data_IF_252298620263
#
_entry.id   IF_252298620263
#
_cell.length_a   1.000
_cell.length_b   1.000
_cell.length_c   1.000
_cell.angle_alpha   90.00
_cell.angle_beta   90.00
_cell.angle_gamma   90.00
#
_symmetry.space_group_name_H-M   'P 1'
#
loop_
_entity.id
_entity.type
_entity.pdbx_description
1 polymer ?
#
# COMPACT_ATOMS: atom_id res chain seq x y z
N UNK A 1 6.40 7.24 -11.83
CA UNK A 1 6.02 6.25 -10.89
C UNK A 1 6.26 4.93 -10.68
N UNK A 2 7.20 4.23 -9.56
CA UNK A 2 7.04 3.01 -9.77
C UNK A 2 6.26 2.00 -9.38
N UNK A 3 6.69 1.01 -10.06
CA UNK A 3 5.61 -0.21 -9.18
C UNK A 3 6.31 -1.20 -8.64
N UNK A 4 5.70 -0.90 -7.20
CA UNK A 4 6.56 -1.62 -6.29
C UNK A 4 5.65 -2.84 -6.27
N UNK A 5 6.53 -4.20 -5.93
CA UNK A 5 6.16 -5.46 -5.28
C UNK A 5 5.80 -5.50 -3.55
N UNK A 6 4.89 -6.27 -3.52
CA UNK A 6 4.00 -6.36 -2.12
C UNK A 6 5.16 -6.23 -0.96
N UNK A 7 6.81 -6.91 -1.06
CA UNK A 7 7.41 -6.36 0.22
C UNK A 7 8.19 -5.18 -0.15
N UNK A 8 8.57 -4.94 -1.24
CA UNK A 8 8.94 -3.33 -1.80
C UNK A 8 8.25 -2.02 -0.94
N UNK A 9 6.98 -2.22 -1.29
CA UNK A 9 5.98 -1.13 -0.26
C UNK A 9 6.30 -1.15 0.70
N UNK A 10 5.57 -2.50 1.80
CA UNK A 10 5.72 -2.26 3.11
C UNK A 10 7.10 -1.66 3.31
N UNK A 11 8.13 -1.82 3.10
CA UNK A 11 9.45 -1.71 3.00
C UNK A 11 9.82 0.01 2.95
N UNK A 12 9.37 0.60 2.03
CA UNK A 12 9.30 2.00 1.66
C UNK A 12 8.34 2.85 2.87
N UNK A 13 6.95 2.17 3.02
CA UNK A 13 6.03 2.41 4.10
C UNK A 13 6.56 2.78 5.25
N UNK A 14 7.17 1.60 6.03
CA UNK A 14 7.89 1.92 7.07
C UNK A 14 8.78 2.55 7.15
N UNK A 15 9.62 2.71 5.90
CA UNK A 15 10.70 3.91 6.33
C UNK A 15 10.19 5.54 6.43
N UNK A 16 9.00 5.90 5.67
CA UNK A 16 8.29 6.63 5.11
C UNK A 16 7.30 7.33 6.16
N UNK A 17 6.74 5.87 6.89
CA UNK A 17 6.30 6.52 8.43
C UNK A 17 6.89 6.42 9.41
N UNK A 18 8.34 5.61 9.46
CA UNK A 18 9.01 5.46 10.58
C UNK A 18 8.70 4.41 11.45
N UNK A 19 7.60 3.67 11.50
CA UNK A 19 6.89 2.63 12.06
C UNK A 19 6.16 1.62 11.28
N UNK A 20 6.56 0.43 11.72
CA UNK A 20 6.29 -0.83 11.28
C UNK A 20 4.28 -1.03 11.33
N UNK A 21 4.24 -0.95 10.05
CA UNK A 21 3.06 -0.56 9.35
C UNK A 21 2.28 -2.15 8.84
N UNK A 22 3.17 -2.84 8.95
CA UNK A 22 2.64 -4.04 8.18
C UNK A 22 1.48 -4.59 8.36
N UNK A 23 1.57 -4.69 9.11
CA UNK A 23 -0.21 -5.13 9.85
C UNK A 23 -1.24 -4.41 9.21
N UNK A 24 -1.06 -2.98 9.39
CA UNK A 24 -1.76 -2.35 8.58
C UNK A 24 -2.20 -2.12 7.21
N UNK A 25 -0.99 -2.43 6.50
CA UNK A 25 -1.11 -2.41 5.47
C UNK A 25 -1.63 -3.73 4.84
N UNK A 26 -1.47 -4.91 5.53
CA UNK A 26 -2.06 -6.53 5.11
C UNK A 26 -3.73 -5.85 5.72
N UNK A 27 -4.23 -5.45 6.48
CA UNK A 27 -5.44 -5.42 6.98
C UNK A 27 -6.38 -4.56 5.44
N UNK A 28 -5.83 -3.61 5.12
CA UNK A 28 -6.04 -2.41 4.13
C UNK A 28 -6.30 -3.18 2.89
N UNK A 29 -4.97 -3.41 2.44
CA UNK A 29 -4.93 -4.44 1.29
C UNK A 29 -6.18 -5.50 1.16
N UNK A 30 -6.18 -6.54 2.51
CA UNK A 30 -7.89 -7.18 2.06
C UNK A 30 -8.78 -6.56 2.41
N UNK A 31 -9.12 -5.62 2.73
CA UNK A 31 -10.77 -5.13 2.61
C UNK A 31 -10.54 -4.13 1.55
N UNK A 32 -9.69 -3.65 0.41
CA UNK A 32 -9.33 -2.78 -0.63
C UNK A 32 -9.97 -4.02 -1.84
N UNK A 33 -9.19 -5.42 -1.39
CA UNK A 33 -9.79 -6.59 -2.39
C UNK A 33 -11.15 -7.03 -2.50
N UNK A 34 -11.59 -6.84 -1.29
CA UNK A 34 -13.18 -7.17 -0.67
C UNK A 34 -13.88 -6.34 -1.55
N UNK A 35 -13.85 -5.38 -0.95
CA UNK A 35 -14.43 -4.09 -1.50
C UNK A 35 -14.28 -3.50 -3.38
N UNK A 36 -13.57 -4.32 -3.97
CA UNK A 36 -12.71 -3.46 -5.06
C UNK A 36 -12.63 -1.77 -5.09
N UNK A 37 -11.65 -1.78 -4.17
CA UNK A 37 -11.14 -0.36 -3.61
C UNK A 37 -9.74 -0.63 -4.31
N UNK A 38 -9.18 0.30 -5.12
CA UNK A 38 -7.79 -0.13 -5.94
C UNK A 38 -7.09 1.14 -5.13
N UNK A 39 -7.49 1.41 -4.05
CA UNK A 39 -5.95 2.79 -3.13
C UNK A 39 -6.66 2.37 -1.33
N UNK A 40 -5.95 2.51 -0.63
CA UNK A 40 -6.26 2.83 0.51
C UNK A 40 -5.04 3.83 1.27
N UNK A 41 -5.73 4.30 2.52
CA UNK A 41 -4.45 5.29 3.64
C UNK A 41 -4.07 4.21 4.75
N UNK A 42 -2.41 4.60 4.45
CA UNK A 42 -1.99 4.07 5.56
C UNK A 42 -1.92 5.05 6.44
N UNK A 43 -1.86 5.37 7.81
CA UNK A 43 -1.53 6.22 8.87
C UNK A 43 -0.76 5.61 10.01
N UNK A 44 0.43 6.51 10.47
CA UNK A 44 1.26 6.20 11.35
C UNK A 44 0.44 7.06 12.54
N UNK A 45 1.32 6.50 14.16
CA UNK A 45 0.70 6.95 15.31
C UNK A 45 1.06 8.54 15.64
N UNK A 46 2.13 9.12 14.83
CA UNK A 46 1.78 10.44 14.41
C UNK A 46 0.83 11.19 13.71
N UNK A 47 -0.12 10.58 12.90
CA UNK A 47 -1.06 11.27 12.32
C UNK A 47 -0.20 11.67 10.42
N UNK A 48 0.64 11.02 10.48
CA UNK A 48 1.05 10.95 8.90
C UNK A 48 0.35 10.02 8.16
N UNK A 49 -0.25 10.34 6.96
CA UNK A 49 -0.92 9.95 6.28
C UNK A 49 -0.27 9.45 4.82
N UNK A 50 -0.22 8.02 4.36
CA UNK A 50 0.29 7.70 3.27
C UNK A 50 -0.64 7.08 2.22
N UNK A 51 -0.96 7.53 0.87
CA UNK A 51 -2.19 6.95 0.21
C UNK A 51 -1.21 5.95 -0.71
N UNK A 52 -2.07 4.23 -1.01
CA UNK A 52 -1.25 3.39 -1.84
C UNK A 52 -2.66 2.69 -2.07
N UNK A 53 -1.80 3.38 -3.63
CA UNK A 53 -2.82 2.49 -4.58
C UNK A 53 -2.48 1.11 -5.14
N UNK A 54 -3.58 -0.20 -5.58
CA UNK A 54 -3.41 -1.58 -5.85
C UNK A 54 -3.48 -1.24 -7.18
N UNK A 55 -2.85 -1.95 -8.28
CA UNK A 55 -3.32 -1.74 -9.38
C UNK A 55 -2.95 -3.49 -9.67
N UNK A 56 -3.51 -4.16 -10.17
CA UNK A 56 -4.02 -5.93 -10.14
C UNK A 56 -3.44 -5.44 -12.01
N UNK A 57 -2.39 -6.40 -12.50
CA UNK A 57 -2.01 -6.56 -13.65
C UNK A 57 -2.57 -7.68 -14.11
N UNK A 58 -3.53 -8.29 -14.87
CA UNK A 58 -3.99 -9.18 -15.46
C UNK A 58 -2.91 -9.92 -16.46
N UNK A 59 -2.46 -9.69 -17.14
CA UNK A 59 -1.32 -10.47 -17.70
C UNK A 59 -0.24 -10.84 -17.00
N UNK A 60 0.46 -10.75 -16.02
CA UNK A 60 1.50 -10.67 -15.21
C UNK A 60 0.94 -12.23 -13.96
N UNK A 61 -0.93 -11.78 -13.68
CA UNK A 61 -1.38 -12.26 -12.73
C UNK A 61 -1.07 -11.64 -11.34
N UNK A 62 -0.70 -10.74 -11.56
CA UNK A 62 0.26 -10.06 -9.94
C UNK A 62 -0.34 -8.61 -9.29
N UNK A 63 -0.06 -8.44 -8.21
CA UNK A 63 -0.69 -6.92 -7.87
C UNK A 63 0.23 -5.86 -7.63
N UNK A 64 0.49 -4.90 -8.30
CA UNK A 64 1.05 -4.00 -8.19
C UNK A 64 0.75 -3.04 -7.01
N UNK A 65 1.70 -2.03 -6.30
CA UNK A 65 1.24 -0.94 -5.54
C UNK A 65 1.98 0.44 -5.99
N UNK A 66 1.46 1.53 -5.87
CA UNK A 66 2.38 2.94 -6.26
C UNK A 66 1.79 3.51 -4.83
N UNK A 67 2.84 4.21 -4.15
CA UNK A 67 3.00 5.46 -3.60
C UNK A 67 2.34 6.81 -4.24
N UNK A 68 1.27 7.02 -3.68
CA UNK A 68 0.18 8.53 -4.10
C UNK A 68 1.22 9.78 -3.35
N UNK A 69 2.22 10.17 -3.84
CA UNK A 69 2.48 11.28 -2.94
C UNK A 69 2.10 12.79 -3.35
N UNK A 70 1.18 13.30 -2.77
CA UNK A 70 0.69 14.64 -2.92
C UNK A 70 2.16 15.62 -2.72
#
# INVERSE_FOLDING_TARGET
MKNLSHDQIIKELNELLNEDVTNVFEEQLKAAGEHGIPSFIISNQEGKEIEVAVEWDKEADQLYYKIIKD
#
